data_IF_810981701619
#
_entry.id   IF_810981701619
#
_cell.length_a   1.000
_cell.length_b   1.000
_cell.length_c   1.000
_cell.angle_alpha   90.00
_cell.angle_beta   90.00
_cell.angle_gamma   90.00
#
_symmetry.space_group_name_H-M   'P 1'
#
loop_
_entity.id
_entity.type
_entity.pdbx_description
1 polymer ?
#
# COMPACT_ATOMS: atom_id res chain seq x y z
N UNK A 1 57.06 -4.34 16.29
CA UNK A 1 57.90 -4.96 17.63
C UNK A 1 57.07 -5.98 18.02
N UNK A 2 57.14 -7.28 18.44
CA UNK A 2 56.44 -8.39 18.78
C UNK A 2 54.72 -8.43 18.78
N UNK A 3 54.56 -9.63 18.81
CA UNK A 3 54.54 -10.88 18.89
C UNK A 3 53.34 -11.98 18.92
N UNK A 4 53.27 -13.17 17.96
CA UNK A 4 52.93 -14.48 18.36
C UNK A 4 51.48 -14.55 18.76
N UNK A 5 50.69 -15.43 17.65
CA UNK A 5 49.90 -16.34 17.77
C UNK A 5 50.76 -17.66 18.75
N UNK A 6 49.90 -18.97 19.09
CA UNK A 6 48.28 -19.47 18.96
C UNK A 6 48.18 -20.35 19.41
N UNK A 7 47.00 -21.20 19.27
CA UNK A 7 46.65 -23.02 19.69
C UNK A 7 45.68 -22.67 20.91
N UNK A 8 44.76 -23.88 21.40
CA UNK A 8 45.06 -25.35 21.17
C UNK A 8 43.50 -25.72 20.95
N UNK A 9 43.22 -26.73 20.10
CA UNK A 9 42.25 -28.15 20.02
C UNK A 9 42.16 -28.19 21.68
N UNK A 10 41.46 -28.96 21.87
CA UNK A 10 40.79 -30.32 22.43
C UNK A 10 39.40 -30.82 22.04
N UNK A 11 39.43 -31.34 21.69
CA UNK A 11 37.99 -33.02 21.23
C UNK A 11 38.28 -33.51 22.80
N UNK A 12 36.89 -34.10 23.34
CA UNK A 12 36.88 -34.59 24.08
C UNK A 12 35.70 -35.60 24.27
N UNK A 13 36.25 -36.81 23.30
CA UNK A 13 34.71 -38.11 23.40
C UNK A 13 34.66 -38.71 24.74
N UNK A 14 33.67 -38.93 24.74
CA UNK A 14 33.02 -39.47 25.93
C UNK A 14 32.67 -40.45 25.93
N UNK A 15 32.59 -41.76 25.83
CA UNK A 15 31.88 -43.10 25.50
C UNK A 15 32.22 -43.50 27.29
N UNK A 16 30.63 -43.67 27.61
CA UNK A 16 30.76 -44.50 28.46
C UNK A 16 29.38 -45.14 28.94
N UNK A 17 28.88 -46.99 28.53
CA UNK A 17 28.07 -47.68 28.85
C UNK A 17 26.96 -47.80 29.09
N UNK A 18 26.39 -49.07 28.63
CA UNK A 18 24.90 -49.06 28.71
C UNK A 18 24.56 -49.45 29.70
N UNK A 19 23.33 -49.68 29.94
CA UNK A 19 22.22 -50.54 31.11
C UNK A 19 21.09 -50.50 30.56
N UNK A 20 20.80 -51.53 30.29
CA UNK A 20 19.44 -52.09 29.97
C UNK A 20 18.42 -52.04 31.23
N UNK A 21 17.29 -51.30 31.16
CA UNK A 21 15.81 -52.11 31.67
C UNK A 21 15.06 -52.28 31.02
N UNK A 22 14.71 -52.98 31.22
CA UNK A 22 13.32 -53.68 30.00
C UNK A 22 12.15 -53.20 31.13
N UNK A 23 11.25 -52.21 30.14
CA UNK A 23 9.81 -51.90 30.85
C UNK A 23 9.17 -52.66 29.80
N UNK A 24 7.84 -53.01 30.14
CA UNK A 24 6.76 -53.82 29.35
C UNK A 24 5.92 -52.97 28.46
N UNK A 25 6.11 -53.51 27.17
CA UNK A 25 5.35 -52.48 25.86
C UNK A 25 3.76 -53.27 26.46
N UNK A 26 3.16 -52.19 26.79
CA UNK A 26 1.67 -52.09 26.63
C UNK A 26 1.34 -51.47 25.73
N UNK A 27 0.80 -52.35 24.54
CA UNK A 27 0.40 -51.66 23.09
C UNK A 27 -0.89 -50.67 23.30
N UNK A 28 -0.18 -49.63 22.66
CA UNK A 28 -1.56 -48.45 22.49
C UNK A 28 -2.84 -48.78 22.07
N UNK A 29 -3.93 -48.57 22.65
CA UNK A 29 -5.30 -48.71 22.27
C UNK A 29 -5.40 -47.39 20.77
N UNK A 30 -5.24 -48.56 19.93
CA UNK A 30 -5.67 -47.31 18.30
C UNK A 30 -7.38 -46.57 18.69
N UNK A 31 -6.75 -45.48 19.08
CA UNK A 31 -7.38 -44.37 19.18
C UNK A 31 -7.82 -43.99 17.32
N UNK A 32 -8.25 -44.54 16.78
CA UNK A 32 -8.83 -44.15 15.07
C UNK A 32 -9.65 -42.74 15.63
N UNK A 33 -8.47 -41.83 15.47
CA UNK A 33 -8.55 -40.25 15.23
C UNK A 33 -8.76 -40.41 13.68
N UNK A 34 -10.26 -40.37 13.45
CA UNK A 34 -10.43 -39.81 12.64
C UNK A 34 -9.98 -38.38 12.15
N UNK A 35 -9.32 -38.10 10.75
CA UNK A 35 -8.77 -36.91 10.77
C UNK A 35 -9.72 -36.11 10.52
N UNK A 36 -10.17 -34.78 11.30
CA UNK A 36 -10.84 -34.00 10.84
C UNK A 36 -11.03 -33.39 9.61
N UNK A 37 -11.39 -33.52 8.44
CA UNK A 37 -11.32 -33.02 7.34
C UNK A 37 -10.74 -31.46 7.04
N UNK A 38 -9.35 -31.41 7.04
CA UNK A 38 -8.91 -30.25 7.12
C UNK A 38 -9.70 -29.45 5.69
N UNK A 39 -10.68 -28.84 5.67
CA UNK A 39 -11.31 -27.99 4.35
C UNK A 39 -10.09 -27.22 3.81
N UNK A 40 -9.76 -27.57 2.90
CA UNK A 40 -8.74 -26.66 2.12
C UNK A 40 -9.64 -25.83 1.57
N UNK A 41 -9.59 -24.33 1.74
CA UNK A 41 -10.19 -23.51 1.43
C UNK A 41 -9.32 -22.78 0.05
N UNK A 42 -9.90 -23.79 -0.65
CA UNK A 42 -9.16 -23.47 -2.19
C UNK A 42 -9.52 -21.89 -2.12
N UNK A 43 -7.89 -21.24 -2.45
CA UNK A 43 -7.46 -19.86 -2.66
C UNK A 43 -7.88 -19.39 -4.04
N UNK A 44 -9.07 -18.24 -3.95
CA UNK A 44 -9.69 -18.00 -5.41
C UNK A 44 -8.56 -17.47 -6.79
N UNK A 45 -8.47 -17.90 -7.80
CA UNK A 45 -7.58 -17.08 -8.28
C UNK A 45 -7.16 -15.47 -8.28
N UNK A 46 -6.50 -15.34 -8.73
CA UNK A 46 -6.00 -13.51 -9.07
C UNK A 46 -6.46 -13.21 -10.37
N UNK A 47 -7.40 -12.54 -10.41
CA UNK A 47 -8.06 -11.94 -11.53
C UNK A 47 -7.52 -10.69 -11.80
N UNK A 48 -6.50 -10.47 -12.63
CA UNK A 48 -6.35 -9.54 -13.51
C UNK A 48 -7.60 -8.21 -13.81
N UNK A 49 -7.06 -7.03 -13.42
CA UNK A 49 -8.02 -5.75 -13.16
C UNK A 49 -7.57 -5.17 -13.94
N UNK A 50 -7.90 -4.53 -15.01
CA UNK A 50 -8.00 -3.55 -16.34
C UNK A 50 -8.12 -2.14 -15.43
N UNK A 51 -7.23 -1.22 -16.07
CA UNK A 51 -6.86 0.12 -15.01
C UNK A 51 -6.76 1.16 -16.63
N UNK A 52 -8.10 2.17 -16.19
CA UNK A 52 -7.17 3.56 -17.13
C UNK A 52 -6.33 4.75 -17.01
N UNK A 53 -5.24 4.82 -17.56
CA UNK A 53 -4.70 6.04 -16.91
C UNK A 53 -4.99 7.72 -17.26
N UNK A 54 -6.26 8.05 -17.14
CA UNK A 54 -6.88 9.19 -17.91
C UNK A 54 -6.19 10.07 -17.17
N UNK A 55 -5.04 10.61 -16.60
CA UNK A 55 -4.39 11.75 -16.17
C UNK A 55 -2.87 11.49 -16.09
N UNK A 56 -1.48 12.16 -16.76
CA UNK A 56 -0.39 11.37 -16.49
C UNK A 56 0.20 12.82 -16.51
N UNK A 57 1.09 13.07 -15.56
CA UNK A 57 2.61 13.76 -15.95
C UNK A 57 3.90 13.35 -15.15
N UNK A 58 4.48 13.11 -16.36
CA UNK A 58 5.49 11.90 -16.16
C UNK A 58 6.93 12.66 -15.49
N UNK A 59 6.89 14.05 -16.04
CA UNK A 59 7.94 14.96 -15.23
C UNK A 59 7.90 15.49 -14.04
N UNK A 60 6.39 15.62 -13.21
CA UNK A 60 6.36 16.24 -12.58
C UNK A 60 6.67 16.00 -10.88
N UNK A 61 7.51 16.60 -10.17
CA UNK A 61 8.16 16.58 -9.23
C UNK A 61 7.28 17.37 -8.51
N UNK A 62 7.04 16.62 -7.22
CA UNK A 62 6.30 17.34 -6.10
C UNK A 62 7.08 18.51 -5.30
N UNK A 63 6.33 19.75 -5.84
CA UNK A 63 6.91 21.42 -5.53
C UNK A 63 7.76 21.17 -3.67
N UNK A 64 8.54 22.03 -3.63
CA UNK A 64 9.65 22.00 -2.62
C UNK A 64 8.57 22.38 -1.66
N UNK A 65 9.00 22.14 -0.24
CA UNK A 65 8.35 22.98 0.96
C UNK A 65 8.29 24.27 1.03
N UNK A 66 8.90 25.45 0.40
CA UNK A 66 8.57 26.65 -0.46
C UNK A 66 8.05 26.98 -0.72
N UNK A 67 8.08 26.11 -2.19
CA UNK A 67 6.74 26.52 -3.14
C UNK A 67 5.68 26.11 -2.32
N UNK A 68 5.42 25.09 -1.72
CA UNK A 68 4.17 24.52 -0.96
C UNK A 68 3.82 25.50 0.28
N UNK A 69 4.52 25.94 1.01
CA UNK A 69 4.01 27.22 1.60
C UNK A 69 3.55 28.25 1.26
N UNK A 70 4.62 28.63 0.52
CA UNK A 70 3.63 29.77 -0.78
C UNK A 70 2.45 29.84 -1.13
N UNK A 71 2.50 28.38 -1.59
CA UNK A 71 1.01 28.47 -2.25
C UNK A 71 -0.07 28.18 -1.58
N UNK A 72 0.01 27.37 0.02
CA UNK A 72 -1.22 27.46 0.75
C UNK A 72 -0.97 28.90 1.84
N UNK A 73 -0.34 29.79 1.86
CA UNK A 73 -0.24 31.04 2.34
C UNK A 73 -0.98 32.14 1.19
N UNK A 74 -1.04 31.77 0.10
CA UNK A 74 -2.08 32.56 -0.92
C UNK A 74 -3.43 31.94 -0.83
N UNK A 75 -3.66 31.13 -0.27
CA UNK A 75 -5.26 30.64 -0.39
C UNK A 75 -5.99 31.25 0.96
N UNK A 76 -6.73 31.53 1.22
CA UNK A 76 -7.55 32.52 2.51
C UNK A 76 -8.12 30.85 3.51
N UNK A 77 -8.22 29.89 2.59
CA UNK A 77 -8.41 28.77 3.57
C UNK A 77 -7.39 28.00 4.30
N UNK A 78 -6.19 28.49 3.67
CA UNK A 78 -4.80 27.52 4.36
C UNK A 78 -3.94 28.85 4.70
N UNK A 79 -4.53 30.19 4.95
CA UNK A 79 -3.67 31.37 5.19
C UNK A 79 -3.72 31.39 6.94
N UNK A 80 -2.62 31.87 7.20
CA UNK A 80 -2.24 31.70 8.68
C UNK A 80 -0.94 30.78 8.84
N UNK A 81 -0.24 30.75 9.98
CA UNK A 81 0.53 29.84 10.91
C UNK A 81 0.21 28.09 10.47
N UNK A 82 0.20 27.54 9.84
CA UNK A 82 -0.25 26.23 9.34
C UNK A 82 0.51 25.24 10.67
N UNK A 83 1.58 25.41 11.05
CA UNK A 83 2.10 24.64 12.32
C UNK A 83 1.74 25.03 13.63
N UNK A 84 1.09 26.13 13.52
CA UNK A 84 0.20 26.09 14.78
C UNK A 84 -1.49 25.75 14.86
N UNK A 85 -2.07 25.65 13.89
CA UNK A 85 -3.30 25.67 13.12
C UNK A 85 -4.00 23.99 13.19
N UNK A 86 -5.22 23.17 13.53
CA UNK A 86 -5.64 22.24 13.32
C UNK A 86 -5.65 21.65 12.28
N UNK A 87 -4.95 22.26 11.06
CA UNK A 87 -4.55 21.42 9.77
C UNK A 87 -3.21 20.91 9.89
N UNK A 88 -2.37 20.91 10.79
CA UNK A 88 -1.08 20.88 10.63
C UNK A 88 -0.39 19.55 10.73
N UNK A 89 -1.81 18.63 11.76
CA UNK A 89 -1.71 17.01 11.08
C UNK A 89 -2.36 16.42 9.94
N UNK A 90 -2.86 16.88 9.20
CA UNK A 90 -3.60 16.46 8.14
C UNK A 90 -3.05 17.47 7.08
N UNK A 91 -2.17 18.59 7.34
CA UNK A 91 -0.75 18.95 5.58
C UNK A 91 0.26 18.04 6.02
N UNK A 92 0.31 17.51 7.42
CA UNK A 92 1.63 16.28 7.42
C UNK A 92 1.22 15.06 6.58
N UNK A 93 0.24 14.39 6.81
CA UNK A 93 -0.56 13.33 6.37
C UNK A 93 -0.34 13.45 4.98
N UNK A 94 -0.90 14.42 4.65
CA UNK A 94 -1.02 14.14 2.76
C UNK A 94 0.32 14.76 2.48
N UNK A 95 1.20 15.32 3.11
CA UNK A 95 2.67 15.74 2.27
C UNK A 95 3.58 14.42 2.32
N UNK A 96 3.44 13.40 3.30
CA UNK A 96 4.08 12.29 2.87
C UNK A 96 3.50 11.11 1.94
N UNK A 97 2.48 10.94 2.01
CA UNK A 97 1.87 10.19 1.06
C UNK A 97 2.25 10.27 -0.31
N UNK A 98 2.14 9.09 -0.86
CA UNK A 98 2.86 8.45 -2.39
C UNK A 98 0.87 7.64 -3.14
N UNK A 99 0.32 7.38 -2.24
CA UNK A 99 -1.07 7.18 -2.65
C UNK A 99 -1.97 7.41 -2.00
N UNK A 100 -3.25 8.11 -2.80
CA UNK A 100 -4.56 8.17 -2.52
C UNK A 100 -5.61 7.49 -3.38
N UNK A 101 -6.67 6.86 -2.29
CA UNK A 101 -7.95 6.36 -3.45
C UNK A 101 -9.02 7.33 -2.89
N UNK A 102 -9.84 6.99 -3.94
CA UNK A 102 -11.58 7.52 -3.93
C UNK A 102 -12.27 6.77 -4.12
N UNK A 103 -12.91 6.36 -3.46
CA UNK A 103 -14.79 5.68 -3.60
C UNK A 103 -15.46 6.64 -3.96
N UNK A 104 -15.43 7.95 -3.80
CA UNK A 104 -17.06 8.85 -4.09
C UNK A 104 -16.01 10.16 -4.10
N UNK A 105 -17.24 10.93 -4.74
CA UNK A 105 -16.26 11.96 -5.98
C UNK A 105 -17.70 13.04 -4.60
N UNK A 106 -16.79 14.07 -4.25
CA UNK A 106 -17.22 15.30 -3.92
C UNK A 106 -15.77 16.43 -4.35
N UNK A 107 -16.65 17.44 -4.68
CA UNK A 107 -15.51 18.85 -5.02
C UNK A 107 -14.50 18.68 -3.95
N UNK A 108 -15.35 19.21 -2.53
CA UNK A 108 -14.66 19.27 -1.06
C UNK A 108 -13.97 17.69 -0.89
N UNK A 109 -13.95 17.35 -1.56
CA UNK A 109 -13.48 16.13 -0.18
C UNK A 109 -11.55 16.10 -1.17
N UNK A 110 -11.66 16.40 -2.63
CA UNK A 110 -10.64 16.21 -2.89
C UNK A 110 -9.97 17.47 -2.57
N UNK A 111 -10.41 18.75 -2.52
CA UNK A 111 -9.31 19.41 -2.22
C UNK A 111 -8.17 19.66 -1.22
N UNK A 112 -8.39 18.55 0.08
CA UNK A 112 -6.99 18.15 0.83
C UNK A 112 -6.43 17.75 0.28
N UNK A 113 -6.44 16.77 -0.34
CA UNK A 113 -5.48 15.81 -1.15
C UNK A 113 -4.52 16.86 -2.39
N UNK A 114 -5.85 17.41 -3.07
CA UNK A 114 -4.84 18.27 -4.18
C UNK A 114 -3.91 19.11 -3.55
N UNK A 115 -4.66 20.30 -2.52
CA UNK A 115 -3.55 21.18 -2.24
C UNK A 115 -2.40 20.80 -1.22
N UNK A 116 -3.02 20.32 -0.62
CA UNK A 116 -2.30 19.55 1.05
C UNK A 116 -0.53 18.56 0.19
N UNK A 117 -0.93 18.23 -0.70
CA UNK A 117 -0.04 16.83 -1.14
C UNK A 117 0.87 17.46 -2.23
N UNK A 118 0.57 18.93 -2.70
CA UNK A 118 1.31 19.43 -4.11
C UNK A 118 0.63 19.25 -5.39
N UNK A 119 -0.04 18.63 -5.27
CA UNK A 119 -0.92 18.43 -6.79
C UNK A 119 -1.86 19.30 -7.30
N UNK A 120 -1.83 20.31 -6.76
CA UNK A 120 -1.95 21.60 -7.06
C UNK A 120 -1.63 22.01 -8.44
N UNK A 121 -0.14 21.84 -8.58
CA UNK A 121 0.64 22.15 -9.52
C UNK A 121 0.61 21.26 -11.39
N UNK A 122 -0.52 20.12 -10.72
CA UNK A 122 -1.01 19.84 -11.94
C UNK A 122 -2.58 19.02 -11.77
N UNK A 123 -3.05 20.27 -11.61
CA UNK A 123 -4.24 20.09 -11.88
C UNK A 123 -5.12 20.04 -12.74
N UNK A 124 -4.75 20.38 -13.91
CA UNK A 124 -5.17 20.59 -15.37
C UNK A 124 -4.67 18.76 -15.55
N UNK A 125 -3.50 18.25 -15.39
CA UNK A 125 -3.79 17.55 -15.67
C UNK A 125 -4.80 16.09 -15.19
N UNK A 126 -4.83 16.20 -13.90
CA UNK A 126 -5.96 15.86 -12.59
C UNK A 126 -7.25 15.92 -13.39
N UNK A 127 -7.53 16.59 -14.00
CA UNK A 127 -8.71 17.06 -14.20
C UNK A 127 -9.22 16.30 -15.73
N UNK A 128 -7.91 16.06 -16.29
CA UNK A 128 -8.57 15.07 -17.30
C UNK A 128 -9.28 13.60 -17.20
N UNK A 129 -9.34 12.99 -15.95
CA UNK A 129 -10.32 12.46 -15.16
C UNK A 129 -11.62 12.23 -15.17
N UNK A 130 -11.77 13.42 -15.02
CA UNK A 130 -13.28 14.19 -14.81
C UNK A 130 -14.06 14.50 -15.94
N UNK A 131 -15.24 13.67 -15.89
CA UNK A 131 -16.47 14.06 -16.87
C UNK A 131 -17.88 13.52 -16.08
N UNK A 132 -18.74 13.48 -16.37
CA UNK A 132 -20.31 13.38 -15.70
C UNK A 132 -20.21 12.25 -15.62
N UNK A 133 -19.67 11.14 -16.71
CA UNK A 133 -19.74 10.06 -16.28
C UNK A 133 -19.18 9.32 -15.53
N UNK A 134 -17.81 9.54 -15.79
CA UNK A 134 -17.08 8.93 -14.32
C UNK A 134 -16.95 9.57 -13.21
N UNK A 135 -17.91 10.66 -12.66
CA UNK A 135 -17.97 11.13 -11.45
C UNK A 135 -19.36 10.30 -11.12
N UNK A 136 -20.23 10.13 -11.70
CA UNK A 136 -21.37 8.75 -11.35
C UNK A 136 -20.36 7.23 -10.99
N UNK A 137 -19.89 7.39 -12.14
CA UNK A 137 -19.71 5.38 -11.80
C UNK A 137 -19.04 5.91 -10.44
N UNK A 138 -17.72 6.76 -10.42
CA UNK A 138 -17.23 6.68 -8.63
C UNK A 138 -18.29 6.77 -7.53
N UNK A 139 -19.28 7.55 -7.60
CA UNK A 139 -20.36 8.07 -6.38
C UNK A 139 -21.16 6.74 -6.59
N UNK A 140 -21.48 5.85 -7.68
CA UNK A 140 -22.16 4.61 -7.60
C UNK A 140 -21.27 3.33 -7.05
N UNK A 141 -20.23 3.58 -7.58
CA UNK A 141 -19.24 1.89 -6.54
C UNK A 141 -18.99 1.17 -7.78
N UNK A 142 -18.92 1.91 -9.31
CA UNK A 142 -18.55 1.12 -9.96
C UNK A 142 -17.08 1.10 -10.30
N UNK A 143 -16.76 2.53 -10.14
CA UNK A 143 -15.15 2.48 -10.42
C UNK A 143 -14.39 3.49 -9.43
N UNK A 144 -13.62 2.74 -9.63
CA UNK A 144 -12.03 3.82 -8.23
C UNK A 144 -11.38 4.50 -8.93
N UNK A 145 -11.05 5.39 -8.45
CA UNK A 145 -10.14 6.13 -8.69
C UNK A 145 -8.78 5.93 -7.51
N UNK A 146 -7.46 5.96 -8.28
CA UNK A 146 -6.35 6.34 -7.42
C UNK A 146 -5.18 7.17 -8.14
N UNK A 147 -4.43 8.18 -7.19
CA UNK A 147 -3.36 8.89 -7.70
C UNK A 147 -2.13 8.34 -6.69
N UNK A 148 -1.42 8.33 -7.89
CA UNK A 148 -0.31 7.32 -7.82
C UNK A 148 1.25 8.19 -7.94
N UNK A 149 1.83 8.74 -7.11
CA UNK A 149 3.12 9.85 -6.98
C UNK A 149 4.25 9.01 -6.89
N UNK A 150 5.08 9.88 -7.79
CA UNK A 150 6.22 9.30 -7.68
C UNK A 150 6.48 7.30 -8.00
N UNK A 151 5.69 6.94 -8.77
CA UNK A 151 5.55 5.76 -8.93
C UNK A 151 4.33 5.54 -10.21
N UNK A 152 4.75 4.02 -10.92
CA UNK A 152 3.64 3.70 -11.86
C UNK A 152 3.20 2.15 -11.69
N UNK A 153 2.13 2.38 -12.34
CA UNK A 153 1.11 1.57 -11.88
C UNK A 153 1.09 0.44 -12.89
N UNK A 154 1.90 -0.65 -12.94
CA UNK A 154 2.05 -1.97 -13.17
C UNK A 154 1.16 -3.12 -13.58
N UNK A 155 0.30 -3.33 -12.55
CA UNK A 155 -0.99 -4.38 -12.69
C UNK A 155 -1.80 -4.06 -11.50
N UNK A 156 -3.10 -4.44 -11.89
CA UNK A 156 -3.74 -4.77 -10.45
C UNK A 156 -4.50 -5.86 -10.78
N UNK A 157 -4.57 -6.39 -9.42
CA UNK A 157 -4.90 -7.91 -9.82
C UNK A 157 -6.31 -7.99 -8.11
N UNK A 158 -7.33 -8.54 -8.18
CA UNK A 158 -8.59 -8.84 -7.58
C UNK A 158 -7.86 -10.37 -7.07
N UNK A 159 -7.35 -10.60 -5.14
CA UNK A 159 -7.47 -11.81 -4.88
C UNK A 159 -7.86 -11.57 -3.23
N UNK A 160 -9.20 -13.12 -3.37
CA UNK A 160 -9.66 -13.16 -2.81
C UNK A 160 -10.72 -11.95 -2.50
N UNK A 161 -10.61 -10.73 -1.42
CA UNK A 161 -11.68 -9.84 -1.16
C UNK A 161 -10.97 -8.45 -1.45
N UNK A 162 -9.59 -8.32 -2.19
CA UNK A 162 -8.66 -7.26 -1.81
C UNK A 162 -8.39 -7.32 -3.79
N UNK A 163 -8.17 -5.70 -3.89
CA UNK A 163 -7.22 -5.72 -4.60
C UNK A 163 -6.14 -5.30 -4.33
N UNK A 164 -5.03 -6.06 -4.98
CA UNK A 164 -3.50 -5.63 -4.93
C UNK A 164 -2.78 -5.13 -6.44
N UNK A 165 -2.33 -3.80 -6.00
CA UNK A 165 -2.06 -2.56 -7.25
C UNK A 165 -0.66 -3.15 -6.88
N UNK A 166 0.39 -3.54 -8.16
CA UNK A 166 1.33 -3.48 -8.18
C UNK A 166 2.32 -1.92 -8.77
N UNK A 167 2.83 -1.38 -7.77
CA UNK A 167 3.61 -0.48 -8.63
C UNK A 167 5.32 -0.28 -8.78
N UNK A 168 5.71 0.30 -9.73
CA UNK A 168 7.18 0.82 -9.85
C UNK A 168 7.62 1.90 -9.19
N UNK A 169 8.40 2.01 -8.09
CA UNK A 169 9.24 3.09 -8.59
C UNK A 169 9.54 4.56 -9.26
N UNK A 170 9.49 5.59 -9.26
CA UNK A 170 9.85 6.41 -10.42
C UNK A 170 10.61 7.87 -9.22
N UNK A 171 11.25 8.26 -10.21
CA UNK A 171 11.93 9.34 -9.54
C UNK A 171 11.19 10.88 -9.87
N UNK A 172 10.41 10.66 -10.61
CA UNK A 172 9.50 11.85 -11.50
C UNK A 172 8.17 10.82 -11.61
N UNK A 173 6.91 11.69 -11.42
CA UNK A 173 5.72 12.05 -11.93
C UNK A 173 4.66 11.56 -11.15
N UNK A 174 3.44 11.41 -11.60
CA UNK A 174 2.29 11.43 -11.43
C UNK A 174 1.53 10.78 -12.06
N UNK A 175 0.63 9.42 -11.74
CA UNK A 175 -0.48 8.83 -12.38
C UNK A 175 -1.82 9.48 -11.69
N UNK A 176 -3.34 9.59 -12.76
CA UNK A 176 -4.17 9.31 -11.73
C UNK A 176 -4.70 7.84 -12.86
N UNK A 177 -5.42 7.08 -11.97
CA UNK A 177 -6.12 6.11 -12.79
C UNK A 177 -7.14 5.91 -12.34
N UNK A 178 -8.14 5.09 -13.73
CA UNK A 178 -9.35 4.68 -12.72
C UNK A 178 -9.57 3.19 -13.11
N UNK A 179 -10.30 2.48 -12.03
CA UNK A 179 -10.61 0.60 -12.60
C UNK A 179 -11.92 0.75 -12.09
N UNK A 180 -12.55 -0.85 -12.80
CA UNK A 180 -13.87 -1.13 -12.21
C UNK A 180 -13.35 -1.64 -11.09
N UNK A 181 -14.66 -1.52 -9.86
CA UNK A 181 -14.61 -2.20 -8.76
C UNK A 181 -15.69 -3.66 -8.58
N UNK A 182 -15.45 -4.19 -8.41
CA UNK A 182 -16.04 -5.71 -8.00
C UNK A 182 -16.25 -6.30 -7.02
N UNK A 183 -16.27 -5.13 -5.60
CA UNK A 183 -17.37 -5.25 -4.85
C UNK A 183 -18.36 -3.61 -4.02
N UNK A 184 -18.68 -3.37 -3.00
CA UNK A 184 -19.40 -2.07 -3.29
C UNK A 184 -18.84 -1.40 -1.58
N UNK A 185 -18.12 -2.03 -1.09
CA UNK A 185 -17.46 -1.68 0.12
C UNK A 185 -17.41 0.04 0.74
N UNK A 186 -17.56 1.06 1.76
CA UNK A 186 -17.29 2.25 1.73
C UNK A 186 -16.35 2.71 1.17
N UNK A 187 -15.22 1.81 2.21
CA UNK A 187 -13.33 1.83 2.23
C UNK A 187 -13.22 1.17 0.81
N UNK A 188 -12.37 1.71 -0.37
CA UNK A 188 -11.94 0.69 -1.19
C UNK A 188 -10.60 -0.24 -0.19
N UNK A 189 -10.68 -2.12 -0.44
CA UNK A 189 -9.81 -2.89 0.05
C UNK A 189 -8.54 -3.38 -0.90
N UNK A 190 -7.90 -1.82 -0.95
CA UNK A 190 -6.30 -1.84 -1.71
C UNK A 190 -5.69 -2.08 -1.16
N UNK A 191 -4.57 -3.18 -1.45
CA UNK A 191 -3.15 -3.28 -0.65
C UNK A 191 -1.67 -2.53 -2.44
N UNK A 192 -0.90 -1.41 -2.03
CA UNK A 192 -0.17 -1.43 -3.01
C UNK A 192 1.19 -1.74 -3.01
N UNK A 193 1.83 -2.35 -3.34
CA UNK A 193 3.14 -3.04 -3.63
C UNK A 193 3.86 -2.67 -4.21
N UNK A 194 5.44 -2.56 -3.86
CA UNK A 194 6.31 -2.64 -5.06
C UNK A 194 6.62 -4.20 -6.00
N UNK A 195 7.23 -3.80 -6.89
CA UNK A 195 7.55 -5.41 -7.60
C UNK A 195 8.31 -5.66 -6.64
N UNK A 196 9.22 -5.41 -6.02
CA UNK A 196 9.67 -6.00 -4.56
C UNK A 196 8.99 -6.15 -3.09
N UNK A 197 7.77 -6.02 -3.96
CA UNK A 197 6.89 -6.55 -2.49
C UNK A 197 6.90 -5.53 -1.15
N UNK A 198 7.40 -4.50 -1.46
CA UNK A 198 7.52 -3.31 -0.29
C UNK A 198 6.26 -2.73 -0.38
N UNK A 199 5.67 -2.95 1.27
CA UNK A 199 3.35 -1.82 1.14
C UNK A 199 3.98 -0.75 1.30
N UNK A 200 3.01 0.33 0.46
CA UNK A 200 2.70 1.25 0.57
C UNK A 200 1.67 1.84 1.38
N UNK A 201 1.46 2.51 1.85
CA UNK A 201 0.61 3.10 2.71
C UNK A 201 -0.15 3.88 1.70
N UNK A 202 -1.83 3.19 1.38
CA UNK A 202 -2.98 4.14 0.78
C UNK A 202 -3.54 4.80 1.87
N UNK A 203 -4.11 6.15 1.39
CA UNK A 203 -4.73 7.11 2.08
C UNK A 203 -6.16 7.37 1.33
N UNK A 204 -7.06 7.08 2.22
CA UNK A 204 -8.24 7.78 1.21
C UNK A 204 -8.03 8.86 1.43
N UNK A 205 -8.95 9.26 0.28
CA UNK A 205 -8.69 11.18 -0.10
C UNK A 205 -10.10 11.56 0.13
N UNK A 206 -10.92 11.09 1.16
CA UNK A 206 -12.31 11.45 1.42
C UNK A 206 -12.07 12.06 2.97
#
# INVERSE_FOLDING_TARGET
>A
MFDFFPKFFRCSLVVLAASSVGVAVVPPLKTSAHPLGAVAIAAQPAVDVPFEVCGEAQTWVRPTKAEQAKKLQSLPRYAGDLANQPLQGVAQRFWQQKIFSFTQYGLSLRMEPIYLSGLWSVQDTLWKCYNADNVTQINTGKTAEVWVLSHRVTRIRWTGEQYVMVVQPAQAGVQFIQFPRRESRSALPLKVVTEMGAKLTVVAGN
#
